data_IF_412663166340
#
_entry.id   IF_412663166340
#
_cell.length_a   1.000
_cell.length_b   1.000
_cell.length_c   1.000
_cell.angle_alpha   90.00
_cell.angle_beta   90.00
_cell.angle_gamma   90.00
#
_symmetry.space_group_name_H-M   'P 1'
#
loop_
_entity.id
_entity.type
_entity.pdbx_description
1 polymer ?
#
# COMPACT_ATOMS: atom_id res chain seq x y z
N UNK A 1 -0.15 4.32 -17.03
CA UNK A 1 -1.69 4.67 -16.41
C UNK A 1 -2.51 3.31 -15.89
N UNK A 2 -2.78 2.54 -17.35
CA UNK A 2 -3.91 1.64 -17.34
C UNK A 2 -4.42 0.63 -16.28
N UNK A 3 -2.39 -0.04 -16.06
CA UNK A 3 -2.29 -1.22 -15.26
C UNK A 3 -2.82 -0.85 -13.85
N UNK A 4 -2.35 0.27 -13.33
CA UNK A 4 -3.22 0.56 -11.32
C UNK A 4 -4.04 0.46 -11.75
N UNK A 5 -5.61 0.93 -12.49
CA UNK A 5 -6.27 0.86 -11.94
C UNK A 5 -6.84 0.07 -12.13
N UNK A 6 -6.32 -0.80 -13.39
CA UNK A 6 -6.98 -1.95 -13.07
C UNK A 6 -6.97 -3.06 -11.85
N UNK A 7 -5.67 -2.90 -11.77
CA UNK A 7 -5.23 -3.37 -10.10
C UNK A 7 -5.99 -2.95 -9.55
N UNK A 8 -6.35 -1.91 -8.75
CA UNK A 8 -7.43 -1.02 -7.93
C UNK A 8 -8.65 -2.20 -8.16
N UNK A 9 -9.32 -1.85 -9.29
CA UNK A 9 -10.53 -2.74 -9.17
C UNK A 9 -10.46 -4.23 -9.27
N UNK A 10 -9.52 -5.06 -9.41
CA UNK A 10 -9.42 -6.55 -9.24
C UNK A 10 -9.26 -6.50 -8.06
N UNK A 11 -8.01 -6.16 -7.16
CA UNK A 11 -7.75 -6.10 -6.11
C UNK A 11 -9.28 -5.80 -4.87
N UNK A 12 -10.38 -5.08 -5.35
CA UNK A 12 -11.40 -4.57 -4.69
C UNK A 12 -12.39 -5.96 -4.13
N UNK A 13 -12.09 -7.29 -5.20
CA UNK A 13 -13.03 -8.17 -5.62
C UNK A 13 -12.84 -8.81 -4.39
N UNK A 14 -12.58 -10.37 -4.79
CA UNK A 14 -12.30 -11.55 -3.49
C UNK A 14 -10.84 -11.74 -3.14
N UNK A 15 -10.61 -12.35 -2.11
CA UNK A 15 -9.56 -13.30 -1.94
C UNK A 15 -8.65 -13.77 -2.90
N UNK A 16 -9.26 -14.76 -4.02
CA UNK A 16 -8.48 -15.31 -4.80
C UNK A 16 -7.39 -13.81 -5.87
N UNK A 17 -8.57 -13.23 -6.36
CA UNK A 17 -7.90 -12.13 -7.13
C UNK A 17 -7.07 -11.29 -6.47
N UNK A 18 -7.23 -11.02 -5.00
CA UNK A 18 -5.92 -10.49 -4.35
C UNK A 18 -4.75 -11.07 -4.40
N UNK A 19 -4.90 -13.10 -4.36
CA UNK A 19 -4.03 -13.12 -4.41
C UNK A 19 -3.05 -13.21 -5.67
N UNK A 20 -3.90 -13.75 -6.94
CA UNK A 20 -3.29 -13.70 -8.29
C UNK A 20 -2.85 -12.03 -8.32
N UNK A 21 -3.03 -11.15 -7.87
CA UNK A 21 -2.01 -9.78 -8.01
C UNK A 21 -0.98 -10.12 -7.52
N UNK A 22 -0.49 -10.64 -6.30
CA UNK A 22 0.37 -10.92 -5.67
C UNK A 22 1.30 -11.79 -6.45
N UNK A 23 0.98 -12.56 -7.06
CA UNK A 23 2.00 -13.97 -7.81
C UNK A 23 2.27 -13.50 -9.48
N UNK A 24 1.73 -12.28 -9.91
CA UNK A 24 2.07 -11.30 -10.99
C UNK A 24 2.55 -10.46 -10.87
N UNK A 25 3.10 -10.27 -9.31
CA UNK A 25 3.86 -9.31 -9.07
C UNK A 25 3.38 -7.74 -8.58
N UNK A 26 2.25 -7.73 -8.84
CA UNK A 26 1.78 -6.55 -8.02
C UNK A 26 2.24 -5.40 -7.60
N UNK A 27 2.74 -5.88 -6.30
CA UNK A 27 3.62 -5.14 -5.33
C UNK A 27 4.66 -4.32 -5.94
N UNK A 28 5.66 -4.95 -6.79
CA UNK A 28 6.69 -4.40 -7.34
C UNK A 28 6.28 -3.50 -8.71
N UNK A 29 5.31 -3.66 -9.61
CA UNK A 29 4.49 -2.63 -9.96
C UNK A 29 3.86 -1.36 -9.59
N UNK A 30 3.29 -1.94 -8.42
CA UNK A 30 2.63 -0.56 -7.93
C UNK A 30 3.84 0.40 -7.41
N UNK A 31 4.86 -0.11 -6.60
CA UNK A 31 6.31 0.35 -6.34
C UNK A 31 7.03 1.21 -7.51
N UNK A 32 7.14 1.04 -8.51
CA UNK A 32 8.11 1.07 -9.85
C UNK A 32 6.73 2.47 -10.31
N UNK A 33 5.58 1.85 -10.40
CA UNK A 33 4.28 3.50 -10.81
C UNK A 33 4.48 4.82 -10.11
N UNK A 34 4.66 4.41 -8.68
CA UNK A 34 4.56 4.94 -7.20
C UNK A 34 5.98 6.12 -7.80
N UNK A 35 6.82 5.68 -7.76
CA UNK A 35 8.37 6.12 -7.92
C UNK A 35 8.32 6.49 -9.16
N UNK A 36 8.09 6.22 -10.15
CA UNK A 36 8.23 6.83 -11.64
C UNK A 36 7.23 8.17 -11.65
N UNK A 37 6.01 7.79 -11.20
CA UNK A 37 5.40 9.11 -11.42
C UNK A 37 4.73 10.03 -10.05
N UNK A 38 5.45 10.54 -9.39
CA UNK A 38 5.26 10.82 -7.70
C UNK A 38 4.41 12.12 -7.56
N UNK A 39 4.17 12.97 -8.72
CA UNK A 39 3.55 14.01 -9.07
C UNK A 39 2.07 13.62 -9.19
N UNK A 40 1.49 12.39 -10.06
CA UNK A 40 0.67 11.67 -10.61
C UNK A 40 -0.64 12.22 -9.16
N UNK A 41 -1.15 12.72 -8.64
CA UNK A 41 -2.12 12.46 -7.43
C UNK A 41 -3.21 11.29 -7.80
N UNK A 42 -3.81 10.98 -8.90
CA UNK A 42 -4.85 10.00 -9.45
C UNK A 42 -4.13 8.84 -9.67
N UNK A 43 -2.71 8.68 -9.83
CA UNK A 43 -2.27 7.35 -10.10
C UNK A 43 -1.65 7.14 -8.96
N UNK A 44 -0.93 8.33 -8.02
CA UNK A 44 -0.61 7.55 -6.45
C UNK A 44 -2.15 7.25 -5.71
N UNK A 45 -3.03 7.55 -5.86
CA UNK A 45 -4.21 7.37 -4.97
C UNK A 45 -4.96 6.53 -4.91
N UNK A 46 -4.89 5.79 -6.44
CA UNK A 46 -5.43 4.46 -6.87
C UNK A 46 -4.00 3.17 -6.94
N UNK A 47 -2.75 3.62 -6.90
CA UNK A 47 -2.35 2.88 -6.00
C UNK A 47 -1.83 2.64 -4.65
N UNK A 48 -2.08 3.68 -4.02
CA UNK A 48 -2.31 3.30 -2.53
C UNK A 48 -3.58 2.67 -2.38
N UNK A 49 -4.88 2.45 -2.88
CA UNK A 49 -5.68 2.70 -2.79
C UNK A 49 -6.20 0.46 -3.23
N UNK A 50 -4.87 0.52 -4.35
CA UNK A 50 -4.61 -1.29 -4.61
C UNK A 50 -3.81 -1.84 -3.49
N UNK A 51 -3.33 -1.02 -3.10
CA UNK A 51 -2.51 -1.67 -1.85
C UNK A 51 -3.55 -1.85 -0.62
N UNK A 52 -4.13 -0.76 -0.27
CA UNK A 52 -5.49 -0.85 0.93
C UNK A 52 -6.42 -2.59 0.80
N UNK A 53 -6.82 -2.32 -0.56
CA UNK A 53 -7.53 -3.48 -0.93
C UNK A 53 -6.92 -4.96 -1.39
N UNK A 54 -5.79 -5.00 -1.65
CA UNK A 54 -5.03 -6.05 -1.28
C UNK A 54 -4.47 -6.79 -0.21
N UNK A 55 -4.05 -5.49 0.72
CA UNK A 55 -3.91 -6.02 2.26
C UNK A 55 -5.17 -6.55 3.08
N UNK A 56 -6.22 -6.35 2.55
CA UNK A 56 -7.34 -6.18 3.51
C UNK A 56 -8.20 -7.37 4.17
N UNK A 57 -7.83 -7.89 5.04
CA UNK A 57 -8.52 -8.80 6.09
C UNK A 57 -7.19 -9.91 6.68
N UNK A 58 -7.55 -10.52 7.61
CA UNK A 58 -6.74 -11.57 8.73
C UNK A 58 -6.63 -13.02 8.56
N UNK A 59 -6.53 -13.43 7.49
CA UNK A 59 -6.17 -14.98 7.28
C UNK A 59 -5.12 -15.05 6.90
N UNK A 60 -4.52 -15.91 7.34
CA UNK A 60 -2.86 -16.41 6.71
C UNK A 60 -2.63 -16.13 6.03
N UNK A 61 -3.50 -16.37 4.62
CA UNK A 61 -3.16 -16.00 3.58
C UNK A 61 -2.98 -14.57 3.16
N UNK A 62 -3.72 -13.97 3.49
CA UNK A 62 -3.53 -12.14 3.73
C UNK A 62 -2.38 -11.66 4.84
N UNK A 63 -2.21 -11.92 5.91
CA UNK A 63 -0.55 -11.95 6.52
C UNK A 63 0.11 -12.15 5.10
N UNK A 64 0.20 -13.32 4.44
CA UNK A 64 1.11 -13.12 3.24
C UNK A 64 1.52 -12.27 1.81
N UNK A 65 0.39 -11.94 2.04
CA UNK A 65 0.19 -10.84 0.85
C UNK A 65 0.44 -9.58 1.67
N UNK A 66 0.13 -9.05 2.40
CA UNK A 66 1.07 -8.09 3.69
C UNK A 66 2.16 -8.48 3.92
N UNK A 67 3.04 -9.29 3.58
CA UNK A 67 4.75 -9.34 4.01
C UNK A 67 5.10 -9.26 2.46
N UNK A 68 4.69 -9.96 1.72
CA UNK A 68 4.88 -9.38 -0.19
C UNK A 68 4.91 -8.02 -0.28
N UNK A 69 3.75 -6.84 -0.01
CA UNK A 69 3.58 -6.01 -0.02
C UNK A 69 4.76 -4.75 0.76
N UNK A 70 5.26 -5.46 1.92
CA UNK A 70 6.16 -4.85 2.65
C UNK A 70 7.48 -4.90 2.29
N UNK A 71 7.60 -6.37 2.09
CA UNK A 71 9.15 -6.74 1.04
C UNK A 71 9.02 -5.51 -0.10
N UNK A 72 7.75 -5.61 -0.85
CA UNK A 72 8.70 -4.83 -2.01
C UNK A 72 8.28 -2.92 -1.97
N UNK A 73 8.93 -2.67 -1.03
CA UNK A 73 8.66 -1.25 -0.53
C UNK A 73 7.58 -0.56 0.11
N UNK A 74 6.33 -1.14 -0.33
CA UNK A 74 5.07 -0.23 -0.47
C UNK A 74 4.64 0.22 0.80
N UNK A 75 4.91 0.09 1.81
CA UNK A 75 4.70 1.09 3.37
C UNK A 75 5.33 2.51 2.93
N UNK A 76 7.18 2.13 3.22
CA UNK A 76 7.24 4.21 3.03
C UNK A 76 6.84 4.62 1.56
N UNK A 77 6.76 3.84 0.66
CA UNK A 77 5.87 4.56 -0.80
C UNK A 77 4.42 5.20 -0.27
N UNK A 78 3.65 4.37 0.02
CA UNK A 78 2.78 4.89 0.91
C UNK A 78 2.19 6.15 1.29
N UNK A 79 3.40 6.23 2.65
CA UNK A 79 3.98 7.09 3.03
C UNK A 79 4.49 8.60 2.79
N UNK A 80 4.79 7.80 1.49
CA UNK A 80 5.34 9.40 0.98
C UNK A 80 4.97 9.87 0.04
N UNK A 81 3.52 9.22 -0.78
CA UNK A 81 2.86 9.48 -1.16
C UNK A 81 1.34 10.17 -0.74
N UNK A 82 1.36 10.01 0.47
CA UNK A 82 0.76 10.93 1.45
C UNK A 82 1.12 12.04 1.81
N UNK A 83 2.51 12.05 1.94
CA UNK A 83 3.32 13.70 1.94
C UNK A 83 3.14 14.44 1.22
N UNK A 84 3.46 13.65 0.01
CA UNK A 84 3.29 14.42 -1.25
C UNK A 84 2.27 14.84 -1.57
N UNK A 85 0.79 14.36 -1.39
CA UNK A 85 -0.73 14.46 -1.96
C UNK A 85 -1.08 14.85 -0.15
N UNK A 86 -0.65 15.74 0.48
CA UNK A 86 -1.43 16.34 1.67
C UNK A 86 -2.66 16.46 1.86
N UNK A 87 -2.95 17.35 0.47
CA UNK A 87 -4.51 18.22 0.63
C UNK A 87 -5.04 17.04 -0.19
N UNK A 88 -4.96 16.25 -0.74
CA UNK A 88 -5.47 14.97 -1.49
C UNK A 88 -6.86 13.78 -0.27
N UNK A 89 -7.74 14.41 -0.47
CA UNK A 89 -8.80 13.78 0.18
C UNK A 89 -8.32 11.99 0.09
N UNK A 90 -8.73 11.26 -1.27
CA UNK A 90 -8.75 9.99 -1.74
C UNK A 90 -7.35 9.52 -0.98
N UNK A 91 -5.96 10.02 -1.57
CA UNK A 91 -4.61 9.56 -1.19
C UNK A 91 -4.72 9.68 0.38
N UNK A 92 -5.42 10.70 0.84
CA UNK A 92 -5.06 10.76 2.71
C UNK A 92 -5.89 9.08 3.34
N UNK A 93 -7.68 9.36 2.48
CA UNK A 93 -8.48 7.81 3.09
C UNK A 93 -7.72 6.91 2.91
N UNK A 94 -7.36 6.07 1.51
CA UNK A 94 -6.56 5.61 0.94
C UNK A 94 -5.44 4.78 1.57
N UNK A 95 -4.58 6.00 2.19
CA UNK A 95 -3.38 6.15 2.95
C UNK A 95 -3.55 5.35 4.13
N UNK A 96 -4.24 6.05 5.19
CA UNK A 96 -4.40 5.65 6.18
C UNK A 96 -5.54 4.38 6.37
N UNK A 97 -6.11 4.11 5.48
CA UNK A 97 -6.51 2.20 5.30
C UNK A 97 -5.26 1.57 5.11
N UNK A 98 -4.67 1.62 3.91
CA UNK A 98 -3.64 1.03 3.81
C UNK A 98 -2.53 0.88 4.84
N UNK A 99 -2.17 1.85 5.91
CA UNK A 99 -1.59 1.78 6.64
C UNK A 99 -1.69 0.79 7.82
N UNK A 100 -2.90 0.90 7.85
CA UNK A 100 -3.65 0.13 8.97
C UNK A 100 -3.59 -1.38 8.47
N UNK A 101 -3.97 -1.58 7.19
CA UNK A 101 -3.89 -3.26 6.45
C UNK A 101 -2.47 -3.55 6.57
N UNK A 102 -1.43 -2.81 6.40
CA UNK A 102 -0.29 -3.29 6.36
C UNK A 102 0.38 -3.42 7.26
N UNK A 103 0.38 -2.68 8.56
CA UNK A 103 0.58 -3.33 9.95
C UNK A 103 -0.17 -3.83 10.87
N UNK A 104 -0.93 -4.16 10.59
CA UNK A 104 -2.42 -4.96 11.44
C UNK A 104 -1.85 -6.65 11.67
N UNK A 105 -1.37 -6.67 12.47
CA UNK A 105 -0.78 -8.27 12.75
C UNK A 105 0.44 -8.59 12.20
N UNK A 106 1.62 -7.82 11.52
CA UNK A 106 3.20 -7.25 10.85
C UNK A 106 3.98 -7.48 12.17
N UNK A 107 5.20 -8.01 11.60
CA UNK A 107 6.38 -8.67 12.92
C UNK A 107 7.07 -7.02 13.01
N UNK A 108 8.04 -6.69 14.09
CA UNK A 108 8.77 -5.90 13.88
C UNK A 108 9.11 -4.95 12.84
N UNK A 109 9.69 -5.50 12.26
CA UNK A 109 10.18 -4.16 10.41
C UNK A 109 8.77 -3.46 10.09
N UNK A 110 7.95 -4.09 10.28
CA UNK A 110 6.66 -3.22 9.64
C UNK A 110 6.51 -2.03 10.94
N UNK A 111 6.75 -2.45 11.87
CA UNK A 111 6.61 -0.95 13.70
C UNK A 111 7.57 -0.28 13.27
N UNK A 112 8.81 -1.28 12.95
CA UNK A 112 10.11 -0.20 12.69
C UNK A 112 10.14 0.71 11.74
N UNK A 113 9.49 0.07 10.52
CA UNK A 113 9.72 1.13 9.21
C UNK A 113 8.97 2.31 9.36
N UNK A 114 7.67 1.89 10.50
CA UNK A 114 6.65 3.07 10.63
C UNK A 114 7.18 3.96 11.75
N UNK A 115 7.85 3.57 12.42
CA UNK A 115 9.07 4.25 13.99
C UNK A 115 9.88 5.28 13.93
N UNK A 116 10.74 4.60 12.62
CA UNK A 116 11.77 5.14 11.84
C UNK A 116 11.16 6.59 11.06
N UNK A 117 9.88 6.51 10.18
CA UNK A 117 9.29 7.46 9.71
C UNK A 117 8.69 8.25 10.57
N UNK A 118 7.87 7.72 11.44
CA UNK A 118 7.65 8.56 12.94
C UNK A 118 8.58 9.14 13.50
N UNK A 119 9.85 9.27 13.44
CA UNK A 119 10.95 9.73 14.01
C UNK A 119 11.19 11.45 14.11
N UNK A 120 9.98 12.11 12.79
CA UNK A 120 9.73 12.78 12.57
C UNK A 120 8.89 14.05 13.63
N UNK A 121 7.83 13.35 14.46
CA UNK A 121 7.06 13.91 15.50
C UNK A 121 7.17 12.56 16.71
N UNK A 122 7.65 13.21 17.52
CA UNK A 122 8.04 12.02 19.16
C UNK A 122 7.04 11.44 19.50
N UNK A 123 7.04 10.43 20.44
CA UNK A 123 6.17 9.31 21.25
C UNK A 123 5.04 9.03 20.41
N UNK A 124 5.36 7.35 20.33
CA UNK A 124 4.31 6.82 21.02
C UNK A 124 5.09 5.09 21.71
#
# INVERSE_FOLDING_TARGET
TQCVWILFFVAANDQRAKSQCINHGAPVILAEAVSAYPGNVDLVSHAIGAVRNICAGDSEVCIERKRACIRAGLLPLVLRGMRQHLRDEDTQEYGFSALVNLISRHTSEAHEAVAAMAGGHKAL
#
